data_IF_780439783873
#
_entry.id   IF_780439783873
#
_cell.length_a   1.000
_cell.length_b   1.000
_cell.length_c   1.000
_cell.angle_alpha   90.00
_cell.angle_beta   90.00
_cell.angle_gamma   90.00
#
_symmetry.space_group_name_H-M   'P 1'
#
loop_
_entity.id
_entity.type
_entity.pdbx_description
1 polymer ?
#
# COMPACT_ATOMS: atom_id res chain seq x y z
N UNK A 1 -17.30 -7.22 10.91
CA UNK A 1 -16.25 -7.88 9.79
C UNK A 1 -15.93 -8.96 10.10
N UNK A 2 -16.34 -10.08 9.27
CA UNK A 2 -15.50 -11.04 9.49
C UNK A 2 -13.56 -11.39 9.54
N UNK A 3 -12.94 -11.83 10.10
CA UNK A 3 -11.89 -12.06 10.21
C UNK A 3 -11.53 -13.31 9.14
N UNK A 4 -10.92 -12.99 8.37
CA UNK A 4 -10.76 -14.31 7.07
C UNK A 4 -9.21 -13.75 6.50
N UNK A 5 -8.17 -15.02 5.87
CA UNK A 5 -7.74 -15.46 5.60
C UNK A 5 -7.02 -14.64 4.16
N UNK A 6 -8.27 -14.20 3.26
CA UNK A 6 -8.22 -13.21 2.20
C UNK A 6 -7.56 -11.74 2.40
N UNK A 7 -7.82 -11.13 3.36
CA UNK A 7 -7.19 -10.08 3.76
C UNK A 7 -5.79 -9.82 3.95
N UNK A 8 -5.47 -8.81 3.90
CA UNK A 8 -3.64 -8.70 3.98
C UNK A 8 -2.87 -8.76 4.82
N UNK A 9 -3.88 -8.38 6.00
CA UNK A 9 -3.03 -7.90 7.78
C UNK A 9 -2.89 -9.26 8.31
N UNK A 10 -3.53 -10.52 7.75
CA UNK A 10 -3.19 -11.33 8.64
C UNK A 10 -1.67 -12.17 7.69
N UNK A 11 -1.44 -12.16 6.87
CA UNK A 11 -0.26 -12.36 5.81
C UNK A 11 0.91 -11.27 6.31
N UNK A 12 0.74 -10.37 6.68
CA UNK A 12 1.69 -9.25 6.94
C UNK A 12 2.06 -9.94 8.61
N UNK A 13 1.66 -10.02 9.48
CA UNK A 13 1.33 -10.89 10.36
C UNK A 13 2.46 -12.03 10.43
N UNK A 14 1.76 -12.62 9.73
CA UNK A 14 2.48 -14.04 9.52
C UNK A 14 4.31 -14.01 8.77
N UNK A 15 4.35 -12.74 7.84
CA UNK A 15 5.98 -12.98 7.55
C UNK A 15 6.43 -12.12 8.69
N UNK A 16 6.04 -11.45 9.67
CA UNK A 16 6.56 -11.01 10.49
C UNK A 16 7.02 -11.58 11.53
N UNK A 17 6.20 -12.62 11.59
CA UNK A 17 6.50 -13.54 13.01
C UNK A 17 7.63 -14.78 12.18
N UNK A 18 7.26 -14.91 10.79
CA UNK A 18 8.14 -16.31 10.38
C UNK A 18 9.42 -15.76 9.51
N UNK A 19 9.38 -14.64 9.35
CA UNK A 19 10.50 -14.48 8.39
C UNK A 19 11.84 -13.61 10.06
N UNK A 20 12.87 -14.41 10.11
CA UNK A 20 13.99 -14.37 11.33
C UNK A 20 14.24 -12.56 11.37
N UNK A 21 14.09 -11.80 12.41
CA UNK A 21 14.67 -10.59 11.91
C UNK A 21 13.74 -9.04 11.59
N UNK A 22 12.33 -10.12 10.85
CA UNK A 22 11.64 -9.04 10.17
C UNK A 22 10.64 -8.15 11.37
N UNK A 23 10.09 -8.69 12.45
CA UNK A 23 9.63 -7.55 13.27
C UNK A 23 10.62 -6.48 13.77
N UNK A 24 11.72 -7.03 14.09
CA UNK A 24 12.76 -5.77 14.46
C UNK A 24 13.16 -4.87 12.93
N UNK A 25 13.14 -5.16 11.94
CA UNK A 25 13.52 -4.81 10.47
C UNK A 25 11.83 -3.58 10.39
N UNK A 26 10.83 -4.43 10.76
CA UNK A 26 9.82 -3.48 10.78
C UNK A 26 9.70 -2.35 11.97
N UNK A 27 9.94 -2.88 12.79
CA UNK A 27 9.95 -1.48 13.97
C UNK A 27 11.05 -0.44 13.43
N UNK A 28 12.39 -1.36 12.91
CA UNK A 28 13.39 0.00 12.57
C UNK A 28 13.25 0.91 11.36
N UNK A 29 12.07 0.34 10.90
CA UNK A 29 11.26 1.03 9.24
C UNK A 29 12.21 0.31 8.56
N UNK A 30 13.03 -0.73 8.68
CA UNK A 30 13.82 -1.15 7.09
C UNK A 30 12.87 -2.09 6.18
N UNK A 31 11.68 -2.50 6.49
CA UNK A 31 11.03 -2.95 5.99
C UNK A 31 9.43 -2.54 5.40
N UNK A 32 9.16 -2.24 3.91
CA UNK A 32 8.10 -1.66 3.63
C UNK A 32 6.90 -2.79 3.17
N UNK A 33 5.57 -2.12 3.75
CA UNK A 33 4.30 -3.25 3.39
C UNK A 33 3.92 -2.18 1.90
N UNK A 34 2.86 -3.12 1.23
CA UNK A 34 2.47 -2.43 -0.01
C UNK A 34 1.36 -3.60 -0.77
N UNK A 35 0.71 -3.37 -1.34
CA UNK A 35 -0.18 -3.87 -2.35
C UNK A 35 0.60 -3.72 -3.21
N UNK A 36 0.26 -4.40 -4.67
CA UNK A 36 0.90 -4.57 -5.95
C UNK A 36 1.12 -3.00 -6.57
N UNK A 37 -0.09 -2.30 -6.20
CA UNK A 37 -0.33 -0.80 -6.56
C UNK A 37 1.01 0.05 -6.11
N UNK A 38 0.95 0.13 -4.52
CA UNK A 38 2.53 0.67 -3.99
C UNK A 38 3.48 -0.23 -4.44
N UNK A 39 3.69 -1.63 -4.40
CA UNK A 39 5.03 -2.21 -5.12
C UNK A 39 5.18 -1.32 -6.75
N UNK A 40 4.51 -0.94 -7.50
CA UNK A 40 4.76 -1.11 -9.41
C UNK A 40 4.92 0.38 -8.73
N UNK A 41 4.01 1.10 -8.00
CA UNK A 41 4.73 2.91 -7.77
C UNK A 41 5.73 2.58 -7.52
N UNK A 42 6.52 1.94 -6.21
CA UNK A 42 7.77 2.34 -5.77
C UNK A 42 8.70 2.22 -6.60
N UNK A 43 8.63 0.88 -7.67
CA UNK A 43 9.79 0.36 -8.19
C UNK A 43 9.84 1.64 -9.65
N UNK A 44 8.57 1.97 -10.20
CA UNK A 44 8.18 2.25 -11.13
C UNK A 44 9.21 4.09 -11.08
N UNK A 45 8.77 4.72 -9.44
CA UNK A 45 9.07 6.05 -9.56
C UNK A 45 10.87 5.51 -8.67
N UNK A 46 11.67 4.59 -9.04
CA UNK A 46 13.08 4.60 -8.37
C UNK A 46 13.16 4.18 -6.75
N UNK A 47 11.78 4.28 -5.96
CA UNK A 47 12.03 4.39 -4.71
C UNK A 47 11.07 5.72 -3.99
N UNK A 48 11.53 6.48 -4.70
CA UNK A 48 11.24 7.73 -4.04
C UNK A 48 9.20 7.86 -3.54
N UNK A 49 8.39 7.30 -4.26
CA UNK A 49 6.64 7.30 -3.69
C UNK A 49 6.55 6.12 -3.67
N UNK A 50 6.16 6.07 -1.72
CA UNK A 50 5.65 4.53 -1.13
C UNK A 50 3.78 5.29 -0.90
N UNK A 51 3.26 4.99 -1.74
CA UNK A 51 2.02 5.46 -1.84
C UNK A 51 0.79 4.37 -2.11
N UNK A 52 -0.64 4.45 -2.04
CA UNK A 52 -1.46 3.48 -2.07
C UNK A 52 -2.82 4.65 -2.62
N UNK A 53 -4.09 3.97 -3.10
CA UNK A 53 -5.30 4.45 -3.43
C UNK A 53 -6.14 3.85 -2.15
N UNK A 54 -7.06 4.62 -1.90
CA UNK A 54 -8.71 4.29 -0.82
C UNK A 54 -8.98 2.82 -1.30
N UNK A 55 -8.78 2.72 -2.92
CA UNK A 55 -9.34 1.62 -3.31
C UNK A 55 -8.66 0.17 -2.76
N UNK A 56 -7.27 0.43 -2.99
CA UNK A 56 -6.54 -0.78 -2.61
C UNK A 56 -5.94 -1.14 -0.79
N UNK A 57 -6.25 0.26 -0.16
CA UNK A 57 -6.43 0.24 1.55
C UNK A 57 -7.69 -0.64 1.66
N UNK A 58 -8.60 0.15 1.64
CA UNK A 58 -9.61 -0.64 2.22
C UNK A 58 -9.52 -2.51 1.70
N UNK A 59 -8.90 -2.90 1.06
CA UNK A 59 -8.79 -4.31 1.04
C UNK A 59 -7.46 -4.91 1.87
N UNK A 60 -7.16 -3.92 3.01
CA UNK A 60 -6.12 -4.50 3.58
C UNK A 60 -6.56 -5.09 5.27
N UNK A 61 -7.77 -5.14 4.98
CA UNK A 61 -8.30 -5.12 7.01
C UNK A 61 -7.55 -4.11 7.81
N UNK A 62 -6.96 -3.07 7.22
CA UNK A 62 -5.51 -2.23 8.22
C UNK A 62 -6.27 -0.83 8.23
N UNK A 63 -7.39 -0.69 7.16
CA UNK A 63 -7.80 0.82 6.90
C UNK A 63 -9.14 1.09 7.29
N UNK A 64 -9.67 1.85 8.54
CA UNK A 64 -10.84 2.66 8.64
C UNK A 64 -11.31 3.75 7.45
N UNK A 65 -12.46 3.03 6.87
CA UNK A 65 -12.71 3.45 5.68
C UNK A 65 -13.75 5.19 5.94
N UNK A 66 -14.12 5.12 7.23
CA UNK A 66 -15.23 5.87 7.64
C UNK A 66 -14.17 6.87 7.94
N UNK A 67 -13.24 6.74 8.54
CA UNK A 67 -12.35 7.82 8.94
C UNK A 67 -11.07 8.17 7.91
N UNK A 68 -11.52 7.46 6.82
CA UNK A 68 -9.95 7.64 5.53
C UNK A 68 -8.45 7.47 6.48
N UNK A 69 -8.00 6.67 7.14
CA UNK A 69 -7.34 6.38 7.60
C UNK A 69 -6.71 5.08 8.29
N UNK A 70 -5.53 4.95 8.17
CA UNK A 70 -4.81 3.41 8.69
C UNK A 70 -5.27 3.28 10.38
N UNK A 71 -5.98 2.35 10.54
CA UNK A 71 -6.66 1.83 12.26
C UNK A 71 -5.55 1.55 12.86
N UNK A 72 -5.68 2.33 13.69
CA UNK A 72 -4.22 2.45 14.52
C UNK A 72 -4.37 0.97 16.16
N UNK A 73 -5.99 0.58 16.09
CA UNK A 73 -6.13 -0.12 17.30
C UNK A 73 -6.14 -1.72 16.34
N UNK A 74 -6.29 -1.85 15.31
CA UNK A 74 -5.87 -3.06 14.41
C UNK A 74 -4.31 -3.69 13.97
N UNK A 75 -4.21 -2.37 14.04
CA UNK A 75 -2.48 -2.52 13.40
C UNK A 75 -1.83 -2.54 15.16
N UNK A 76 -2.36 -1.61 15.81
CA UNK A 76 -1.59 -2.51 17.55
C UNK A 76 -2.20 -3.92 18.11
N UNK A 77 -3.18 -4.27 17.62
CA UNK A 77 -3.75 -5.92 18.24
C UNK A 77 -2.90 -6.70 16.82
N UNK A 78 -2.29 -6.81 15.78
CA UNK A 78 -1.41 -7.02 15.33
C UNK A 78 0.03 -6.60 14.92
N UNK A 79 0.50 -5.99 16.03
CA UNK A 79 1.65 -5.78 16.16
C UNK A 79 2.50 -5.10 15.11
N UNK A 80 1.41 -4.43 14.07
CA UNK A 80 2.44 -3.86 12.78
C UNK A 80 2.44 -2.44 12.62
N UNK A 81 3.65 -2.05 12.60
CA UNK A 81 4.32 -0.87 12.94
C UNK A 81 3.78 -0.10 11.92
N UNK A 82 2.98 0.91 12.02
CA UNK A 82 2.38 2.05 11.23
C UNK A 82 3.19 2.40 10.29
N UNK A 83 4.73 2.81 10.54
CA UNK A 83 5.98 3.48 9.56
C UNK A 83 6.25 2.47 8.33
N UNK A 84 5.68 0.98 7.94
CA UNK A 84 5.62 -0.09 7.32
C UNK A 84 4.52 0.63 6.07
N UNK A 85 3.51 1.36 6.27
CA UNK A 85 2.35 1.51 6.01
C UNK A 85 2.40 2.65 4.68
N UNK A 86 2.12 2.18 3.38
CA UNK A 86 1.77 3.13 2.57
C UNK A 86 1.09 4.57 2.84
N UNK A 87 1.56 5.45 2.34
CA UNK A 87 0.28 7.05 2.68
C UNK A 87 -0.60 6.62 1.26
N UNK A 88 -1.72 7.38 2.00
CA UNK A 88 -2.88 6.46 1.19
C UNK A 88 -3.58 8.12 0.85
N UNK A 89 -4.21 7.74 -0.71
CA UNK A 89 -3.92 8.98 -1.37
C UNK A 89 -5.45 8.92 -2.19
N UNK A 90 -5.34 9.74 -3.18
CA UNK A 90 -6.95 9.78 -4.21
C UNK A 90 -6.66 8.72 -4.94
N UNK A 91 -7.56 8.06 -5.62
CA UNK A 91 -7.67 7.01 -7.21
C UNK A 91 -6.78 7.85 -8.38
N UNK A 92 -7.43 9.08 -8.27
CA UNK A 92 -7.07 9.61 -9.54
C UNK A 92 -6.51 11.39 -8.77
N UNK A 93 -5.00 11.49 -8.79
CA UNK A 93 -3.98 12.25 -8.61
C UNK A 93 -2.70 12.07 -9.17
N UNK A 94 -1.64 12.76 -9.39
CA UNK A 94 -0.38 12.75 -9.89
C UNK A 94 0.66 12.12 -8.55
N UNK A 95 0.82 10.77 -8.46
CA UNK A 95 1.40 10.65 -7.53
C UNK A 95 2.84 10.86 -7.39
N UNK A 96 3.53 10.70 -9.05
CA UNK A 96 4.80 11.05 -8.95
C UNK A 96 4.87 10.46 -10.52
N UNK A 97 6.46 11.03 -10.66
CA UNK A 97 6.89 10.26 -12.39
C UNK A 97 7.70 8.97 -11.89
N UNK A 98 7.41 8.10 -13.34
CA UNK A 98 7.96 7.01 -13.71
C UNK A 98 9.80 7.79 -13.73
N UNK A 99 10.70 7.14 -13.21
CA UNK A 99 12.10 7.58 -13.94
C UNK A 99 12.35 7.51 -15.50
N UNK A 100 12.99 8.06 -16.10
CA UNK A 100 13.26 7.74 -17.81
C UNK A 100 13.51 6.45 -17.81
N UNK A 101 14.64 5.75 -17.36
CA UNK A 101 15.02 4.67 -17.66
C UNK A 101 13.42 3.61 -18.26
N UNK A 102 12.91 3.84 -17.32
CA UNK A 102 11.76 2.91 -17.58
C UNK A 102 10.56 2.73 -18.96
N UNK A 103 11.02 4.36 -19.23
CA UNK A 103 10.29 4.81 -20.71
C UNK A 103 10.83 5.89 -21.73
N UNK A 104 12.12 5.20 -21.78
CA UNK A 104 13.13 5.38 -23.31
C UNK A 104 13.26 7.10 -22.93
N UNK A 105 13.64 7.56 -21.88
CA UNK A 105 14.24 8.90 -21.93
C UNK A 105 13.07 9.68 -21.53
N UNK A 106 11.94 9.65 -21.19
CA UNK A 106 10.63 9.93 -21.07
C UNK A 106 10.36 10.20 -19.37
N UNK A 107 9.67 11.73 -18.59
CA UNK A 107 9.43 11.46 -17.43
C UNK A 107 8.01 11.45 -17.59
N UNK A 108 7.25 9.60 -17.50
CA UNK A 108 5.55 9.65 -17.60
C UNK A 108 5.01 9.58 -16.07
N UNK A 109 3.84 11.06 -16.29
CA UNK A 109 3.43 10.93 -15.04
C UNK A 109 2.49 9.75 -14.39
N UNK A 110 2.45 9.08 -13.32
CA UNK A 110 1.97 8.15 -12.71
C UNK A 110 0.61 9.29 -12.42
N UNK A 111 -1.04 8.80 -12.75
CA UNK A 111 -1.38 9.69 -12.39
C UNK A 111 -2.89 8.59 -12.15
N UNK A 112 -3.05 7.90 -11.73
CA UNK A 112 -4.10 7.05 -11.56
C UNK A 112 -4.09 5.57 -10.92
N UNK A 113 -4.39 5.24 -9.68
CA UNK A 113 -4.47 3.90 -8.82
C UNK A 113 -5.90 3.14 -8.98
N UNK A 114 -6.21 2.43 -9.19
CA UNK A 114 -7.42 1.81 -8.09
C UNK A 114 -7.10 0.19 -8.40
N UNK A 115 -7.94 -0.68 -7.56
CA UNK A 115 -7.96 -1.95 -7.71
C UNK A 115 -9.26 -2.63 -8.28
N UNK A 116 -8.29 -3.76 -8.71
CA UNK A 116 -9.29 -4.35 -10.09
C UNK A 116 -10.57 -5.08 -9.84
N UNK A 117 -11.23 -5.10 -8.35
CA UNK A 117 -12.57 -5.15 -8.46
C UNK A 117 -13.47 -4.14 -8.48
N UNK A 118 -13.26 -2.83 -8.17
CA UNK A 118 -14.17 -1.93 -8.90
C UNK A 118 -14.61 -1.54 -10.49
N UNK A 119 -16.14 -2.13 -10.59
CA UNK A 119 -15.85 -1.56 -12.07
C UNK A 119 -15.95 -0.52 -12.27
N UNK A 120 -15.26 0.03 -13.37
CA UNK A 120 -15.29 1.15 -14.22
C UNK A 120 -16.86 1.90 -14.16
N UNK A 121 -16.96 2.62 -13.52
CA UNK A 121 -17.75 3.59 -13.49
C UNK A 121 -17.82 5.04 -13.23
N UNK A 122 -16.67 5.06 -13.55
CA UNK A 122 -16.13 6.29 -14.14
C UNK A 122 -15.66 6.85 -15.57
N UNK A 123 -16.41 6.16 -16.27
CA UNK A 123 -16.31 6.51 -17.84
C UNK A 123 -17.63 6.81 -18.06
N UNK A 124 -18.13 8.21 -18.57
CA UNK A 124 -19.38 8.91 -18.48
C UNK A 124 -20.15 9.72 -17.50
#
# INVERSE_FOLDING_TARGET
MIPDAYFSATKVRFILDHVSGAQQRAENGDLLFGTIDTWLLWKLTGGAVHATDFTNASRTMMFDINNLKWDSELLGLLNIPLKMLPEVRQSSEVYGKAIPIHFFGAEVPIAGMAGINRRPCLAN
#
